data_IF_964857071406
#
_entry.id   IF_964857071406
#
_cell.length_a   1.000
_cell.length_b   1.000
_cell.length_c   1.000
_cell.angle_alpha   90.00
_cell.angle_beta   90.00
_cell.angle_gamma   90.00
#
_symmetry.space_group_name_H-M   'P 1'
#
loop_
_entity.id
_entity.type
_entity.pdbx_description
1 polymer ?
#
# COMPACT_ATOMS: atom_id res chain seq x y z
N UNK A 1 3.78 -9.87 -8.39
CA UNK A 1 3.64 -10.39 -9.80
C UNK A 1 4.00 -12.28 -9.89
N UNK A 2 5.31 -12.46 -9.50
CA UNK A 2 5.95 -13.88 -9.50
C UNK A 2 5.69 -14.16 -8.62
N UNK A 3 5.22 -14.20 -7.60
CA UNK A 3 4.72 -14.39 -6.29
C UNK A 3 3.08 -14.94 -6.41
N UNK A 4 2.47 -13.94 -6.75
CA UNK A 4 0.74 -14.31 -7.19
C UNK A 4 0.72 -15.42 -7.73
N UNK A 5 1.62 -15.30 -9.36
CA UNK A 5 1.32 -15.72 -10.62
C UNK A 5 1.80 -17.41 -10.14
N UNK A 6 2.98 -17.45 -9.57
CA UNK A 6 3.56 -18.85 -9.03
C UNK A 6 2.84 -19.54 -7.89
N UNK A 7 2.48 -18.54 -6.76
CA UNK A 7 1.59 -19.32 -5.40
C UNK A 7 -0.07 -19.56 -5.98
N UNK A 8 -0.44 -19.10 -6.83
CA UNK A 8 -1.58 -19.32 -7.76
C UNK A 8 -1.53 -20.83 -8.56
N UNK A 9 -0.28 -20.75 -9.27
CA UNK A 9 -0.40 -21.76 -10.13
C UNK A 9 -0.01 -23.07 -9.04
N UNK A 10 0.78 -22.77 -7.79
CA UNK A 10 1.20 -23.84 -7.00
C UNK A 10 0.02 -24.12 -6.27
N UNK A 11 -1.26 -23.88 -6.38
CA UNK A 11 -2.27 -23.70 -5.41
C UNK A 11 -3.50 -24.46 -6.24
N UNK A 12 -3.18 -24.72 -7.89
CA UNK A 12 -4.31 -25.15 -8.41
C UNK A 12 -3.38 -26.60 -9.58
N UNK A 13 -2.30 -26.56 -9.63
CA UNK A 13 -1.41 -27.27 -10.35
C UNK A 13 -1.83 -29.04 -9.15
N UNK A 14 -1.90 -30.51 -9.65
CA UNK A 14 -2.54 -31.12 -8.96
C UNK A 14 -3.44 -30.86 -7.53
N UNK A 15 -4.33 -30.07 -7.33
CA UNK A 15 -5.23 -29.59 -6.55
C UNK A 15 -4.45 -28.96 -5.24
N UNK A 16 -2.87 -28.76 -5.42
CA UNK A 16 -2.22 -28.16 -4.34
C UNK A 16 -1.21 -28.65 -4.75
N UNK A 17 -0.06 -27.99 -4.56
CA UNK A 17 1.40 -28.27 -4.34
C UNK A 17 2.28 -27.41 -3.31
N UNK A 18 2.82 -27.84 -2.51
CA UNK A 18 4.05 -26.95 -1.49
C UNK A 18 4.64 -26.04 -2.20
N UNK A 19 4.81 -24.95 -1.81
CA UNK A 19 5.73 -23.63 -2.54
C UNK A 19 6.44 -23.00 -1.68
N UNK A 20 7.67 -22.31 -1.59
CA UNK A 20 8.56 -21.24 -0.92
C UNK A 20 8.27 -19.96 -1.69
N UNK A 21 8.69 -18.75 -1.47
CA UNK A 21 8.45 -17.74 -1.39
C UNK A 21 9.85 -17.51 -1.17
N UNK A 22 10.69 -16.89 -2.24
CA UNK A 22 11.86 -15.69 -2.26
C UNK A 22 12.05 -14.58 -3.02
N UNK A 23 11.07 -13.81 -2.64
CA UNK A 23 11.26 -12.60 -3.07
C UNK A 23 12.52 -11.96 -3.28
N UNK A 24 12.86 -10.69 -4.60
CA UNK A 24 14.17 -10.45 -4.91
C UNK A 24 13.75 -9.11 -4.80
N UNK A 25 12.41 -8.21 -5.03
CA UNK A 25 12.18 -7.11 -4.54
C UNK A 25 11.85 -6.55 -3.38
N UNK A 26 11.42 -5.44 -3.23
CA UNK A 26 11.37 -4.97 -1.51
C UNK A 26 10.10 -4.73 -1.41
N UNK A 27 9.40 -4.33 -2.31
CA UNK A 27 7.91 -4.67 -2.43
C UNK A 27 7.45 -5.79 -2.46
N UNK A 28 8.09 -6.94 -3.08
CA UNK A 28 7.22 -8.52 -2.86
C UNK A 28 7.80 -8.80 -1.71
N UNK A 29 8.94 -8.57 -0.65
CA UNK A 29 9.28 -8.93 0.51
C UNK A 29 8.47 -8.30 1.89
N UNK A 30 7.81 -7.10 1.36
CA UNK A 30 7.29 -6.59 2.48
C UNK A 30 5.52 -6.92 2.15
N UNK A 31 5.30 -6.81 0.97
CA UNK A 31 3.75 -6.96 0.90
C UNK A 31 3.74 -8.41 -0.13
N UNK A 32 4.19 -8.86 -1.24
CA UNK A 32 3.54 -9.91 -2.08
C UNK A 32 3.81 -10.99 -1.32
N UNK A 33 4.83 -11.63 -1.33
CA UNK A 33 5.22 -12.81 -0.57
C UNK A 33 4.48 -12.97 0.95
N UNK A 34 3.69 -12.02 1.52
CA UNK A 34 3.47 -12.41 2.75
C UNK A 34 2.13 -12.35 3.11
N UNK A 35 0.94 -13.42 3.48
CA UNK A 35 -0.37 -13.41 3.67
C UNK A 35 -1.18 -14.38 2.69
N UNK A 36 -0.55 -15.15 1.71
CA UNK A 36 -1.52 -15.88 0.83
C UNK A 36 -2.57 -15.98 -0.13
N UNK A 37 -2.29 -14.33 -0.34
CA UNK A 37 -3.22 -13.92 -1.39
C UNK A 37 -2.16 -14.45 -2.79
N UNK A 38 -2.56 -15.00 -3.39
CA UNK A 38 -2.38 -15.73 -4.99
C UNK A 38 -3.79 -15.32 -5.71
N UNK A 39 -2.78 -14.58 -7.14
CA UNK A 39 -4.15 -14.71 -7.73
C UNK A 39 -3.28 -14.43 -9.45
N UNK A 40 -4.32 -14.12 -10.27
CA UNK A 40 -3.54 -13.40 -11.85
C UNK A 40 -4.74 -12.39 -11.99
N UNK A 41 -4.65 -11.99 -13.02
CA UNK A 41 -5.54 -10.79 -13.45
C UNK A 41 -6.52 -11.37 -14.68
N UNK A 42 -7.07 -10.31 -14.66
CA UNK A 42 -8.52 -11.42 -15.65
C UNK A 42 -9.34 -10.45 -16.37
N UNK A 43 -9.65 -10.23 -17.89
CA UNK A 43 -10.97 -9.21 -18.13
C UNK A 43 -10.23 -7.89 -17.89
N UNK A 44 -8.54 -7.37 -17.82
CA UNK A 44 -8.35 -6.46 -17.54
C UNK A 44 -8.38 -5.63 -15.74
N UNK A 45 -9.20 -6.51 -15.03
CA UNK A 45 -9.15 -6.44 -13.90
C UNK A 45 -7.79 -7.34 -13.04
N UNK A 46 -7.29 -6.45 -12.05
CA UNK A 46 -6.30 -7.10 -11.29
C UNK A 46 -6.93 -7.84 -9.93
N UNK A 47 -6.07 -9.15 -9.77
CA UNK A 47 -6.04 -10.21 -8.73
C UNK A 47 -7.63 -11.12 -8.98
N UNK A 48 -8.60 -11.01 -10.45
CA UNK A 48 -9.90 -11.20 -10.17
C UNK A 48 -10.47 -12.81 -9.76
N UNK A 49 -9.19 -13.55 -10.08
CA UNK A 49 -9.16 -14.96 -9.69
C UNK A 49 -7.85 -15.14 -9.38
N UNK A 50 -8.03 -15.90 -8.17
CA UNK A 50 -7.28 -16.32 -6.79
C UNK A 50 -7.66 -17.07 -6.07
N UNK A 51 -6.71 -17.41 -4.74
CA UNK A 51 -6.81 -17.97 -3.65
C UNK A 51 -6.38 -17.75 -2.20
N UNK A 52 -6.68 -17.84 -1.32
CA UNK A 52 -5.75 -17.95 -0.40
C UNK A 52 -5.32 -19.18 0.33
N UNK A 53 -3.40 -18.99 -0.08
CA UNK A 53 -2.66 -20.47 -0.19
C UNK A 53 -1.41 -19.84 0.54
N UNK A 54 -1.05 -20.34 1.51
CA UNK A 54 0.04 -19.67 2.54
C UNK A 54 1.59 -21.05 1.88
N UNK A 55 2.67 -19.62 0.99
CA UNK A 55 3.49 -20.64 1.30
C UNK A 55 4.56 -21.64 2.28
N UNK A 56 4.98 -22.55 2.38
CA UNK A 56 5.47 -23.30 3.34
C UNK A 56 6.45 -22.18 4.02
N UNK A 57 7.65 -21.46 3.08
CA UNK A 57 8.49 -20.87 4.08
C UNK A 57 8.43 -19.25 3.10
N UNK A 58 8.54 -18.03 3.45
CA UNK A 58 9.11 -17.09 2.91
C UNK A 58 10.71 -16.54 3.31
N UNK A 59 11.82 -16.71 2.10
CA UNK A 59 13.37 -16.52 2.57
C UNK A 59 13.64 -15.20 2.30
N UNK A 60 13.50 -14.09 3.27
CA UNK A 60 14.08 -12.68 2.90
C UNK A 60 15.27 -12.95 2.68
N UNK A 61 16.30 -12.45 1.75
CA UNK A 61 17.32 -12.41 1.48
C UNK A 61 17.44 -10.87 0.66
N UNK A 62 18.36 -9.78 1.94
CA UNK A 62 18.48 -8.74 1.89
C UNK A 62 19.11 -8.14 0.64
N UNK A 63 20.24 -8.90 0.10
CA UNK A 63 21.41 -8.94 -1.13
C UNK A 63 20.73 -8.76 -2.29
N UNK A 64 19.75 -9.02 -2.23
CA UNK A 64 19.00 -8.76 -3.62
C UNK A 64 18.77 -7.56 -4.29
N UNK A 65 18.35 -6.76 -3.03
CA UNK A 65 18.26 -5.00 -3.20
C UNK A 65 19.61 -4.47 -3.38
N UNK A 66 20.70 -5.20 -3.49
CA UNK A 66 22.09 -4.53 -3.87
C UNK A 66 21.99 -4.08 -5.65
N UNK A 67 21.33 -4.97 -5.80
CA UNK A 67 20.74 -4.54 -7.50
C UNK A 67 20.03 -4.10 -8.13
N UNK A 68 18.92 -3.53 -7.00
CA UNK A 68 17.40 -3.46 -7.09
C UNK A 68 17.63 -1.30 -7.46
N UNK A 69 17.01 -1.30 -8.47
CA UNK A 69 17.04 0.09 -8.98
C UNK A 69 15.81 1.42 -7.76
N UNK A 70 16.92 2.02 -7.80
CA UNK A 70 16.44 3.45 -6.58
C UNK A 70 14.60 3.48 -6.65
N UNK A 71 13.65 3.47 -7.78
CA UNK A 71 12.56 3.52 -8.36
C UNK A 71 11.93 2.01 -7.85
N UNK A 72 11.90 0.54 -7.73
CA UNK A 72 11.98 -0.21 -7.14
C UNK A 72 12.02 -0.25 -5.46
N UNK A 73 13.09 0.24 -4.92
CA UNK A 73 13.35 0.44 -3.86
C UNK A 73 12.19 1.33 -3.12
N UNK A 74 12.00 2.37 -3.57
CA UNK A 74 11.06 3.64 -3.19
C UNK A 74 9.44 2.59 -3.30
N UNK A 75 9.08 2.46 -4.85
CA UNK A 75 8.14 1.39 -4.59
C UNK A 75 7.70 0.34 -3.57
N UNK A 76 8.78 -0.49 -2.91
CA UNK A 76 8.80 -1.30 -1.66
C UNK A 76 8.39 -0.48 -0.36
N UNK A 77 9.59 0.37 -0.69
CA UNK A 77 9.38 1.59 0.94
C UNK A 77 8.08 1.97 0.87
N UNK A 78 7.48 2.24 -0.01
CA UNK A 78 5.91 2.88 0.08
C UNK A 78 5.00 1.90 0.66
N UNK A 79 5.08 0.83 0.81
CA UNK A 79 4.32 -0.28 2.11
C UNK A 79 4.83 -0.57 3.22
N UNK A 80 6.03 0.33 2.91
CA UNK A 80 6.81 0.16 4.71
C UNK A 80 6.13 1.41 5.13
N UNK A 81 6.38 2.24 4.85
CA UNK A 81 5.87 3.50 5.10
C UNK A 81 4.22 3.61 5.99
N UNK A 82 3.50 2.89 4.90
CA UNK A 82 1.94 2.22 5.03
C UNK A 82 2.34 1.05 6.59
N UNK A 83 3.10 0.20 6.89
CA UNK A 83 2.99 -0.49 7.51
C UNK A 83 3.31 0.41 9.41
N UNK A 84 4.27 1.70 8.87
CA UNK A 84 4.94 2.07 10.01
C UNK A 84 3.74 3.36 10.79
N UNK A 85 2.92 4.03 9.80
CA UNK A 85 1.63 4.31 10.15
C UNK A 85 0.53 3.54 10.88
N UNK A 86 0.41 2.22 10.51
CA UNK A 86 -0.59 1.23 11.41
C UNK A 86 0.22 0.78 12.26
N UNK A 87 1.75 0.78 12.48
CA UNK A 87 2.51 0.18 13.88
C UNK A 87 2.09 1.08 14.90
N UNK A 88 3.24 2.00 15.29
CA UNK A 88 3.26 2.95 16.74
C UNK A 88 4.52 4.35 16.18
N UNK A 89 4.84 4.80 16.96
CA UNK A 89 5.14 6.43 16.50
C UNK A 89 7.01 6.07 15.97
N UNK A 90 7.63 5.23 16.94
CA UNK A 90 8.82 4.92 16.66
C UNK A 90 9.28 4.08 15.42
N UNK A 91 8.41 3.34 15.21
CA UNK A 91 8.57 2.93 13.46
C UNK A 91 8.69 3.91 12.21
N UNK A 92 7.24 4.70 12.52
CA UNK A 92 6.94 5.80 12.28
C UNK A 92 8.08 6.67 12.02
N UNK A 93 8.85 7.43 12.61
CA UNK A 93 9.78 8.15 12.99
C UNK A 93 10.86 7.20 11.92
N UNK A 94 11.56 5.96 12.30
CA UNK A 94 12.27 5.80 11.78
C UNK A 94 11.93 5.58 9.89
N UNK A 95 11.30 5.50 10.42
CA UNK A 95 10.72 5.58 8.29
C UNK A 95 10.48 6.74 7.77
N UNK A 96 10.25 8.02 8.39
CA UNK A 96 10.40 9.10 7.66
C UNK A 96 11.43 10.06 8.06
N UNK A 97 12.45 9.38 8.46
CA UNK A 97 13.73 10.22 8.58
C UNK A 97 15.11 8.64 7.94
N UNK A 98 14.38 8.11 7.01
CA UNK A 98 15.29 7.05 6.26
C UNK A 98 15.89 7.29 4.81
N UNK A 99 17.03 7.67 4.88
CA UNK A 99 17.38 7.77 3.65
C UNK A 99 16.92 6.87 2.54
N UNK A 100 16.54 7.19 1.38
CA UNK A 100 15.76 6.94 -0.07
C UNK A 100 17.28 6.88 -0.88
N UNK A 101 17.86 8.06 -0.82
CA UNK A 101 18.69 8.26 -2.20
C UNK A 101 20.08 7.58 -1.74
N UNK A 102 20.32 6.92 -1.02
CA UNK A 102 21.98 6.34 -0.22
C UNK A 102 21.51 5.46 1.11
N UNK A 103 20.34 4.69 0.65
CA UNK A 103 19.94 3.76 1.64
C UNK A 103 21.28 2.77 2.14
N UNK A 104 21.28 2.77 4.08
CA UNK A 104 21.76 2.09 4.52
C UNK A 104 21.19 0.23 4.61
N UNK A 105 21.77 -0.69 3.67
CA UNK A 105 21.37 -1.72 3.33
C UNK A 105 21.08 -2.61 4.94
N UNK A 106 21.58 -2.19 5.78
CA UNK A 106 21.98 -3.18 7.11
C UNK A 106 20.78 -2.24 8.08
N UNK A 107 20.66 -1.08 8.08
CA UNK A 107 19.61 -0.65 8.70
C UNK A 107 18.02 -0.93 8.06
N UNK A 108 17.90 -1.05 6.38
CA UNK A 108 16.52 -1.22 5.52
C UNK A 108 16.38 -2.69 5.71
N UNK A 109 17.35 -3.64 6.25
CA UNK A 109 17.53 -5.07 6.28
C UNK A 109 16.37 -5.45 7.77
N UNK A 110 16.82 -4.46 8.99
CA UNK A 110 16.05 -4.57 10.21
C UNK A 110 14.40 -4.17 9.81
N UNK A 111 14.76 -2.91 9.34
CA UNK A 111 13.24 -1.72 8.82
C UNK A 111 12.21 -3.17 7.94
N UNK A 112 12.99 -4.10 7.08
CA UNK A 112 12.09 -5.18 6.45
C UNK A 112 11.68 -5.90 7.42
N UNK A 113 12.76 -6.37 7.65
CA UNK A 113 12.01 -7.49 8.99
C UNK A 113 10.72 -6.71 10.20
N UNK A 114 10.89 -5.58 10.50
CA UNK A 114 10.05 -5.34 11.55
C UNK A 114 8.69 -4.93 10.38
N UNK A 115 8.67 -4.70 9.65
CA UNK A 115 7.50 -4.06 8.56
C UNK A 115 6.66 -5.30 8.06
N UNK A 116 7.49 -6.61 7.82
CA UNK A 116 7.07 -8.06 7.80
C UNK A 116 6.63 -8.49 9.19
N UNK A 117 6.78 -8.26 9.95
CA UNK A 117 6.25 -8.56 11.32
C UNK A 117 4.66 -8.12 11.85
N UNK A 118 5.35 -6.63 11.51
CA UNK A 118 3.51 -6.29 11.36
C UNK A 118 2.48 -6.58 10.61
N UNK A 119 2.62 -6.52 9.30
CA UNK A 119 1.84 -7.72 8.55
C UNK A 119 1.43 -8.86 8.91
N UNK A 120 2.35 -9.55 8.92
CA UNK A 120 1.93 -11.30 9.38
C UNK A 120 1.29 -11.12 11.04
N UNK A 121 1.44 -9.90 11.97
CA UNK A 121 0.41 -10.10 12.80
C UNK A 121 -0.39 -9.65 12.49
N UNK A 122 -1.00 -8.68 11.51
CA UNK A 122 -2.45 -8.62 10.95
C UNK A 122 -2.65 -9.95 10.69
N UNK A 123 -2.45 -10.16 9.07
CA UNK A 123 -2.36 -11.48 8.72
C UNK A 123 -3.04 -12.44 9.44
N UNK A 124 -2.61 -12.91 10.90
CA UNK A 124 -2.74 -13.88 11.42
C UNK A 124 -3.63 -13.88 12.37
N UNK A 125 -4.16 -12.59 13.06
CA UNK A 125 -5.25 -12.26 13.34
C UNK A 125 -6.64 -11.86 12.94
N UNK A 126 -6.27 -11.76 11.16
CA UNK A 126 -7.57 -12.09 10.42
C UNK A 126 -7.46 -12.12 8.74
N UNK A 127 -7.22 -14.18 8.81
CA UNK A 127 -5.96 -14.59 7.53
C UNK A 127 -7.23 -14.02 6.64
N UNK A 128 -8.55 -13.99 6.56
CA UNK A 128 -9.69 -13.88 5.27
C UNK A 128 -10.15 -12.36 5.07
N UNK A 129 -9.39 -11.17 5.85
CA UNK A 129 -9.74 -9.60 5.62
C UNK A 129 -10.87 -9.17 5.61
N UNK A 130 -11.58 -10.18 7.31
CA UNK A 130 -13.15 -9.49 7.65
C UNK A 130 -13.51 -8.01 8.41
N UNK A 131 -11.84 -8.23 9.39
CA UNK A 131 -11.80 -7.10 10.02
C UNK A 131 -10.72 -6.67 9.99
N UNK A 132 -9.39 -6.75 11.06
CA UNK A 132 -8.27 -5.99 11.55
C UNK A 132 -7.71 -5.77 10.15
N UNK A 133 -7.40 -7.28 9.21
CA UNK A 133 -6.78 -7.16 8.16
C UNK A 133 -6.73 -5.71 6.91
N UNK A 134 -8.20 -5.29 7.14
CA UNK A 134 -8.31 -3.87 6.27
C UNK A 134 -7.63 -3.08 6.61
N UNK A 135 -6.68 -3.02 7.85
CA UNK A 135 -5.75 -1.76 8.04
C UNK A 135 -4.71 -1.67 7.34
N UNK A 136 -4.48 -2.32 6.09
CA UNK A 136 -3.33 -3.25 5.20
C UNK A 136 -3.70 -1.95 4.04
N UNK A 137 -5.14 -1.84 4.02
CA UNK A 137 -5.47 -1.02 3.12
C UNK A 137 -5.29 0.77 3.18
N UNK A 138 -5.35 1.05 3.77
CA UNK A 138 -4.34 2.61 4.28
C UNK A 138 -3.93 2.84 3.25
N UNK A 139 -3.99 4.22 2.38
CA UNK A 139 -3.42 4.50 1.20
C UNK A 139 -3.76 3.55 0.24
N UNK A 140 -4.44 2.96 -0.19
CA UNK A 140 -4.67 1.58 -1.32
C UNK A 140 -5.98 2.37 -1.83
N UNK A 141 -7.30 3.06 -1.56
CA UNK A 141 -8.55 3.64 -2.06
C UNK A 141 -8.33 4.66 -2.97
N UNK A 142 -7.59 5.46 -2.69
CA UNK A 142 -7.09 6.39 -3.30
C UNK A 142 -6.15 6.42 -4.48
N UNK A 143 -4.82 5.35 -3.99
CA UNK A 143 -4.01 4.67 -4.59
C UNK A 143 -4.41 3.98 -5.68
N UNK A 144 -5.21 3.22 -5.24
CA UNK A 144 -5.49 2.56 -6.48
C UNK A 144 -6.15 2.84 -7.72
N UNK A 145 -6.97 3.86 -7.56
CA UNK A 145 -7.72 5.16 -8.33
C UNK A 145 -6.75 5.91 -9.36
N UNK A 146 -5.42 6.32 -8.61
CA UNK A 146 -4.02 6.79 -9.05
C UNK A 146 -3.18 5.82 -10.01
N UNK A 147 -3.02 4.64 -9.37
CA UNK A 147 -2.90 3.92 -10.49
C UNK A 147 -3.22 2.98 -11.88
N UNK A 148 -4.56 3.39 -11.45
CA UNK A 148 -5.58 3.32 -12.90
C UNK A 148 -5.52 4.05 -13.64
N UNK A 149 -6.09 5.10 -12.88
CA UNK A 149 -6.10 6.34 -13.73
C UNK A 149 -4.78 6.70 -14.43
N UNK A 150 -3.22 6.61 -13.94
CA UNK A 150 -2.03 7.12 -14.69
C UNK A 150 -2.04 5.56 -15.50
N UNK A 151 -2.74 4.56 -15.93
CA UNK A 151 -2.29 3.32 -16.27
C UNK A 151 -3.29 3.94 -17.71
N UNK A 152 -4.53 4.42 -18.17
CA UNK A 152 -5.04 5.23 -18.58
C UNK A 152 -4.69 6.49 -19.16
N UNK A 153 -4.07 6.85 -19.03
CA UNK A 153 -3.32 8.04 -19.23
C UNK A 153 -1.91 7.75 -20.41
N UNK A 154 -1.50 6.89 -19.85
CA UNK A 154 -0.56 6.11 -21.13
C UNK A 154 0.90 5.95 -20.03
N UNK A 155 0.89 7.03 -18.74
CA UNK A 155 2.07 6.66 -17.72
C UNK A 155 2.22 6.01 -16.83
N UNK A 156 2.46 4.83 -16.35
CA UNK A 156 2.02 3.92 -15.47
C UNK A 156 3.03 3.96 -14.18
N UNK A 157 2.25 3.93 -13.33
CA UNK A 157 2.64 4.24 -11.84
C UNK A 157 3.52 3.05 -11.40
N UNK A 158 4.34 2.68 -10.18
CA UNK A 158 4.75 1.98 -9.66
C UNK A 158 3.83 1.67 -8.85
N UNK A 159 3.30 0.57 -8.06
CA UNK A 159 2.04 0.22 -7.02
C UNK A 159 2.63 0.98 -5.35
N UNK A 160 3.66 1.07 -5.36
CA UNK A 160 4.06 1.87 -4.01
C UNK A 160 3.98 3.43 -4.57
N UNK A 161 4.03 3.72 -5.39
CA UNK A 161 4.10 4.91 -5.86
C UNK A 161 2.85 5.45 -5.53
N UNK A 162 1.73 4.99 -5.75
CA UNK A 162 0.50 4.78 -6.13
C UNK A 162 -0.03 4.64 -4.14
N UNK A 163 0.27 3.87 -3.71
CA UNK A 163 0.20 3.61 -2.15
C UNK A 163 0.76 5.07 -1.78
N UNK A 164 1.48 5.53 -1.55
CA UNK A 164 2.46 6.74 -1.07
C UNK A 164 1.72 7.78 -1.25
N UNK A 165 1.36 8.00 -2.88
CA UNK A 165 0.48 9.33 -3.10
C UNK A 165 -1.28 9.13 -2.54
N UNK A 166 -1.76 7.76 -2.49
CA UNK A 166 -2.58 7.24 -1.38
C UNK A 166 -2.90 7.96 0.12
N UNK A 167 -1.52 7.76 0.53
CA UNK A 167 -1.25 7.75 1.63
C UNK A 167 -0.97 9.43 2.31
N UNK A 168 -0.89 10.31 0.95
CA UNK A 168 -0.96 12.11 1.05
C UNK A 168 -3.26 12.40 1.34
N UNK A 169 -3.32 11.81 0.59
CA UNK A 169 -4.94 11.88 0.40
C UNK A 169 -5.69 11.06 2.04
N UNK A 170 -5.35 10.29 2.15
CA UNK A 170 -6.52 9.46 3.24
C UNK A 170 -5.53 10.01 4.23
N UNK A 171 -4.41 10.24 4.59
CA UNK A 171 -4.04 10.96 5.84
C UNK A 171 -4.62 12.46 5.86
N UNK A 172 -4.89 13.00 4.80
CA UNK A 172 -6.04 14.56 4.34
C UNK A 172 -7.37 13.93 5.59
N UNK A 173 -7.96 12.79 5.08
CA UNK A 173 -9.04 12.35 5.16
C UNK A 173 -9.21 12.06 6.96
N UNK A 174 -7.94 11.38 7.20
CA UNK A 174 -7.83 10.71 8.70
C UNK A 174 -7.50 12.09 9.68
N UNK A 175 -7.28 13.40 9.46
CA UNK A 175 -7.02 14.32 10.02
C UNK A 175 -8.48 15.16 10.18
N UNK A 176 -9.01 15.04 9.05
CA UNK A 176 -10.32 16.33 8.72
C UNK A 176 -11.33 15.21 9.84
N UNK A 177 -11.51 13.73 9.60
CA UNK A 177 -12.49 13.36 9.98
C UNK A 177 -12.46 12.10 11.66
N UNK A 178 -11.33 11.41 11.94
CA UNK A 178 -10.45 11.20 13.12
C UNK A 178 -9.94 11.96 13.61
N UNK A 179 -9.15 13.01 13.60
CA UNK A 179 -8.15 13.73 14.31
C UNK A 179 -6.84 13.77 14.14
N UNK A 180 -6.55 12.96 13.11
CA UNK A 180 -5.06 12.58 13.13
C UNK A 180 -4.09 13.90 13.12
N UNK A 181 -2.95 13.81 13.52
CA UNK A 181 -2.41 14.74 14.27
C UNK A 181 -1.50 15.84 13.11
N UNK A 182 -1.59 16.94 12.55
CA UNK A 182 -1.22 17.46 11.64
C UNK A 182 0.26 17.34 11.40
N UNK A 183 1.08 17.63 12.86
CA UNK A 183 2.25 17.48 12.53
C UNK A 183 2.87 16.19 12.16
N UNK A 184 2.43 14.80 12.57
CA UNK A 184 2.69 13.70 11.24
C UNK A 184 2.14 13.86 10.33
N UNK A 185 0.84 14.31 9.93
CA UNK A 185 0.48 14.44 8.76
C UNK A 185 1.70 14.69 7.91
N UNK A 186 1.81 16.60 8.33
CA UNK A 186 2.77 17.02 7.43
C UNK A 186 4.15 16.52 7.49
N UNK A 187 4.78 15.92 8.18
CA UNK A 187 6.17 15.01 8.35
C UNK A 187 5.99 13.85 7.53
N UNK A 188 4.58 13.34 7.19
CA UNK A 188 5.00 12.11 6.32
C UNK A 188 4.84 12.66 4.82
N UNK A 189 4.18 13.70 4.48
CA UNK A 189 3.59 14.51 3.22
C UNK A 189 5.26 15.00 2.81
N UNK A 190 5.46 15.30 3.81
CA UNK A 190 6.73 16.54 3.07
C UNK A 190 7.34 14.88 2.69
N UNK A 191 7.95 13.89 3.31
CA UNK A 191 8.51 12.50 2.87
C UNK A 191 8.49 12.04 1.51
N UNK A 192 6.83 12.09 1.66
CA UNK A 192 6.59 11.45 0.21
C UNK A 192 6.69 12.51 -1.13
N UNK A 193 6.81 13.68 -0.50
CA UNK A 193 6.83 14.73 -1.77
C UNK A 193 8.71 14.80 -2.23
N UNK A 194 9.31 14.85 -1.03
CA UNK A 194 10.57 14.76 -1.47
C UNK A 194 11.10 13.24 -2.11
N UNK A 195 10.67 12.01 -1.70
CA UNK A 195 11.38 10.93 -2.67
C UNK A 195 10.40 10.57 -3.47
N UNK A 196 8.75 10.63 -3.24
CA UNK A 196 8.32 10.21 -5.11
C UNK A 196 7.46 11.28 -5.65
N UNK A 197 7.84 12.61 -5.43
CA UNK A 197 7.57 13.43 -6.09
C UNK A 197 6.21 13.52 -6.39
N UNK A 198 5.35 14.43 -7.14
CA UNK A 198 3.96 14.58 -7.62
C UNK A 198 3.63 13.69 -8.88
N UNK A 199 1.88 13.23 -8.52
CA UNK A 199 1.26 13.27 -9.72
C UNK A 199 0.30 14.40 -10.54
N UNK A 200 1.05 14.25 -11.47
CA UNK A 200 0.43 15.51 -12.49
C UNK A 200 -0.96 15.47 -12.58
N UNK A 201 -2.38 15.32 -11.64
CA UNK A 201 -3.49 15.27 -11.53
C UNK A 201 -3.93 16.87 -11.16
N UNK A 202 -4.77 17.15 -12.36
CA UNK A 202 -5.46 18.30 -12.42
C UNK A 202 -7.36 18.23 -11.54
N UNK A 203 -8.03 19.08 -11.49
CA UNK A 203 -9.11 19.44 -11.26
C UNK A 203 -10.19 18.26 -11.92
N UNK A 204 -10.05 18.60 -13.71
CA UNK A 204 -10.48 17.95 -14.30
C UNK A 204 -10.39 16.40 -14.60
N UNK A 205 -9.49 15.58 -13.34
CA UNK A 205 -9.47 14.39 -13.59
C UNK A 205 -10.02 13.61 -11.98
N UNK A 206 -10.78 14.44 -11.61
CA UNK A 206 -11.51 14.74 -9.97
C UNK A 206 -12.32 13.62 -10.34
N UNK A 207 -13.52 13.82 -11.13
CA UNK A 207 -14.44 12.69 -11.15
C UNK A 207 -14.19 11.22 -12.28
N UNK A 208 -13.13 11.40 -12.75
CA UNK A 208 -13.13 10.09 -13.43
C UNK A 208 -11.98 9.19 -12.43
N UNK A 209 -11.52 10.06 -10.81
CA UNK A 209 -11.01 9.30 -9.91
C UNK A 209 -11.83 8.50 -8.84
N UNK A 210 -12.81 9.67 -8.55
CA UNK A 210 -13.35 9.58 -7.91
C UNK A 210 -14.81 8.09 -8.29
N UNK A 211 -14.80 7.85 -9.56
CA UNK A 211 -15.20 7.03 -10.35
C UNK A 211 -14.57 5.74 -10.33
N UNK A 212 -13.01 5.22 -10.33
CA UNK A 212 -12.30 4.54 -10.18
C UNK A 212 -12.77 4.15 -8.62
N UNK A 213 -12.65 5.34 -7.55
CA UNK A 213 -12.30 4.41 -6.41
C UNK A 213 -14.27 4.06 -6.04
N UNK A 214 -15.03 4.35 -6.64
CA UNK A 214 -16.64 3.38 -6.49
C UNK A 214 -16.70 2.17 -6.99
N UNK A 215 -15.56 1.78 -8.23
CA UNK A 215 -15.38 0.39 -8.69
C UNK A 215 -14.38 -0.67 -7.85
N UNK A 216 -14.07 -0.09 -6.68
CA UNK A 216 -13.06 -0.77 -5.73
C UNK A 216 -14.24 -1.76 -5.18
N UNK A 217 -14.05 -3.18 -4.94
CA UNK A 217 -14.29 -4.13 -4.90
C UNK A 217 -14.65 -4.00 -2.64
N UNK A 218 -14.15 -3.14 -1.94
CA UNK A 218 -14.03 -2.98 -1.01
C UNK A 218 -15.28 -2.08 -0.31
N UNK A 219 -15.91 -1.80 -1.62
CA UNK A 219 -17.11 -0.90 -1.76
C UNK A 219 -18.20 -1.82 -0.92
N UNK A 220 -19.10 -1.15 -0.11
CA UNK A 220 -20.31 -1.56 0.45
C UNK A 220 -21.51 -0.38 0.40
N UNK A 221 -22.45 -0.81 -0.41
CA UNK A 221 -23.91 -0.32 -0.83
C UNK A 221 -23.51 1.01 -1.78
N UNK A 222 -22.67 1.00 -2.72
CA UNK A 222 -22.53 1.88 -3.72
C UNK A 222 -21.60 3.18 -2.41
N UNK A 223 -21.26 3.08 -1.59
CA UNK A 223 -20.08 3.82 -0.38
C UNK A 223 -18.73 3.52 -0.29
N UNK A 224 -17.81 4.39 -1.18
CA UNK A 224 -16.29 4.13 -0.91
C UNK A 224 -16.13 4.10 0.78
N UNK A 225 -15.49 2.85 0.84
CA UNK A 225 -14.77 2.36 2.45
C UNK A 225 -13.15 2.76 2.24
N UNK A 226 -12.96 3.56 3.30
CA UNK A 226 -11.67 4.01 3.85
C UNK A 226 -10.99 3.26 5.32
N UNK A 227 -10.11 2.65 4.95
CA UNK A 227 -9.41 2.55 6.13
C UNK A 227 -8.85 4.31 6.83
N UNK A 228 -8.93 4.63 7.98
CA UNK A 228 -8.59 5.88 8.33
C UNK A 228 -7.73 5.85 9.19
N UNK A 229 -6.68 7.23 9.80
CA UNK A 229 -6.34 6.48 11.44
C UNK A 229 -7.09 7.83 12.47
N UNK A 230 -6.86 7.69 13.65
CA UNK A 230 -6.76 8.46 14.66
C UNK A 230 -5.46 9.62 15.05
N UNK A 231 -4.42 8.43 14.94
CA UNK A 231 -3.11 8.67 15.27
C UNK A 231 -2.28 7.43 14.65
N UNK A 232 -0.85 7.30 15.16
CA UNK A 232 -0.04 6.30 14.36
C UNK A 232 -0.41 5.27 15.15
N UNK A 233 -1.10 4.40 14.36
CA UNK A 233 -1.32 3.48 15.65
C UNK A 233 -2.46 3.02 15.88
N UNK A 234 -3.48 4.15 15.45
CA UNK A 234 -4.98 4.19 16.39
C UNK A 234 -5.69 3.86 14.87
N UNK A 235 -5.94 2.39 14.32
CA UNK A 235 -6.87 2.48 13.49
C UNK A 235 -7.80 1.93 12.96
N UNK A 236 -8.59 2.57 12.40
CA UNK A 236 -10.26 3.45 12.17
C UNK A 236 -10.79 2.53 10.69
N UNK A 237 -10.86 1.16 10.81
CA UNK A 237 -11.63 0.51 9.48
C UNK A 237 -12.90 1.34 8.83
N UNK A 238 -13.12 0.83 7.58
CA UNK A 238 -14.88 1.12 7.81
C UNK A 238 -15.05 2.50 7.98
N UNK A 239 -14.02 3.36 7.52
CA UNK A 239 -14.51 4.63 7.54
C UNK A 239 -15.31 5.44 6.18
N UNK A 240 -16.00 6.03 5.96
CA UNK A 240 -16.68 6.37 4.85
C UNK A 240 -16.84 8.26 4.29
N UNK A 241 -16.28 8.85 3.22
CA UNK A 241 -16.18 10.31 2.95
C UNK A 241 -17.29 10.21 1.99
N UNK A 242 -17.63 11.63 2.21
CA UNK A 242 -18.24 12.33 0.71
C UNK A 242 -17.42 12.50 -0.48
N UNK A 243 -17.97 12.73 -1.45
CA UNK A 243 -17.28 13.19 -2.49
C UNK A 243 -17.04 14.58 -2.40
N UNK A 244 -17.11 15.60 -1.90
CA UNK A 244 -16.91 16.57 -1.28
C UNK A 244 -15.20 16.26 -0.89
N UNK A 245 -15.61 15.74 0.84
CA UNK A 245 -14.54 15.75 1.67
C UNK A 245 -13.22 14.76 0.36
N UNK A 246 -13.38 14.01 -0.85
CA UNK A 246 -12.64 13.29 -1.69
C UNK A 246 -12.00 14.17 -2.26
N UNK A 247 -12.93 15.03 -2.96
CA UNK A 247 -12.15 16.18 -3.79
C UNK A 247 -11.22 17.31 -3.01
N UNK A 248 -11.57 17.88 -1.66
CA UNK A 248 -10.88 18.37 -0.86
C UNK A 248 -9.49 17.67 -0.19
N UNK A 249 -9.49 16.18 -0.52
CA UNK A 249 -8.23 15.42 -0.04
C UNK A 249 -7.52 15.25 -2.03
N UNK A 250 -7.96 15.76 -2.96
CA UNK A 250 -7.16 15.39 -3.61
C UNK A 250 -6.98 17.31 -3.99
N UNK A 251 -7.53 18.10 -3.73
CA UNK A 251 -6.96 19.25 -3.95
C UNK A 251 -5.75 19.59 -2.79
N UNK A 252 -5.96 19.01 -1.33
CA UNK A 252 -4.56 18.82 -0.61
C UNK A 252 -3.38 18.29 -0.96
N UNK A 253 -3.78 16.92 -1.70
CA UNK A 253 -2.98 16.15 -2.63
C UNK A 253 -1.42 16.92 -4.18
N UNK A 254 -2.90 17.50 -4.94
CA UNK A 254 -2.56 18.24 -5.58
C UNK A 254 -1.39 19.45 -5.45
N UNK A 255 -2.32 20.42 -4.79
CA UNK A 255 -1.71 21.68 -4.19
C UNK A 255 -1.05 21.50 -3.38
N UNK A 256 -0.26 20.77 -2.40
CA UNK A 256 1.01 20.35 -1.39
C UNK A 256 0.31 21.14 -0.07
N UNK A 257 1.34 21.07 1.13
CA UNK A 257 1.32 21.44 2.08
C UNK A 257 2.15 23.04 1.84
#
# INVERSE_FOLDING_TARGET
MVTDLGGFAASTFKRGINFINIPTTLLAMTDASVGGKTGINFNGLKNEIGVFNDSRFVILDTHFLDSLDTQNIRSGYGEMLKHALISDEKMWAEAVNFNLDTPDLAVLQKMVADSVAVKERIVLADPLEHGIRKALNLGHTVGHAFESWAMQQGTPILHGYAVAYGLVAELYLSAVKTGFPTEQLRQTVAFIHENYGTLGITCDDYEALYSLMTHDKKNIAGRIIFTLLGGIGDIRINQTATKNEIFEALDFFRDGI
#
